data_IF_027944484603
#
_entry.id   IF_027944484603
#
_cell.length_a   1.000
_cell.length_b   1.000
_cell.length_c   1.000
_cell.angle_alpha   90.00
_cell.angle_beta   90.00
_cell.angle_gamma   90.00
#
_symmetry.space_group_name_H-M   'P 1'
#
loop_
_entity.id
_entity.type
_entity.pdbx_description
1 polymer ?
#
# COMPACT_ATOMS: atom_id res chain seq x y z
N UNK A 1 -18.24 -7.70 22.02
CA UNK A 1 -18.69 -6.45 23.40
C UNK A 1 -19.41 -7.46 24.71
N UNK A 2 -19.21 -7.22 25.70
CA UNK A 2 -19.53 -7.58 27.04
C UNK A 2 -20.16 -6.98 27.71
N UNK A 3 -21.37 -6.73 28.43
CA UNK A 3 -22.00 -6.04 29.46
C UNK A 3 -20.71 -5.69 30.44
N UNK A 4 -20.22 -7.07 31.24
CA UNK A 4 -19.16 -6.88 32.26
C UNK A 4 -17.92 -5.95 32.07
N UNK A 5 -17.77 -5.42 30.98
CA UNK A 5 -16.94 -4.41 30.28
C UNK A 5 -16.65 -2.85 30.76
N UNK A 6 -18.09 -2.87 31.03
CA UNK A 6 -18.58 -1.37 31.45
C UNK A 6 -19.31 -1.48 33.18
N UNK A 7 -18.64 -0.89 33.66
CA UNK A 7 -19.59 -0.59 35.07
C UNK A 7 -20.04 0.01 35.37
N UNK A 8 -21.04 1.15 34.16
CA UNK A 8 -21.89 2.11 34.58
C UNK A 8 -22.37 1.68 33.05
N UNK A 9 -23.21 1.10 32.78
CA UNK A 9 -24.04 0.95 31.04
C UNK A 9 -25.47 1.03 31.05
N UNK A 10 -26.26 2.06 30.49
CA UNK A 10 -27.52 2.06 30.66
C UNK A 10 -27.66 2.30 28.64
N UNK A 11 -27.75 1.33 27.97
CA UNK A 11 -28.28 1.36 26.51
C UNK A 11 -29.75 1.24 26.26
N UNK A 12 -30.44 1.23 27.31
CA UNK A 12 -31.69 1.17 27.05
C UNK A 12 -32.59 2.40 27.78
N UNK A 13 -31.66 3.08 28.39
CA UNK A 13 -32.20 4.42 28.93
C UNK A 13 -33.05 4.34 29.80
N UNK A 14 -33.50 3.04 30.70
CA UNK A 14 -34.27 2.75 31.79
C UNK A 14 -33.58 3.37 33.05
N UNK A 15 -32.90 3.90 33.42
CA UNK A 15 -31.90 4.52 34.95
C UNK A 15 -31.67 2.96 35.34
N UNK A 16 -31.74 1.95 35.44
CA UNK A 16 -30.66 0.71 35.42
C UNK A 16 -29.88 0.47 35.03
N UNK A 17 -29.30 0.36 36.05
CA UNK A 17 -27.93 -0.61 35.15
C UNK A 17 -27.61 -1.89 34.12
N UNK A 18 -27.14 -1.88 32.98
CA UNK A 18 -27.58 -3.14 32.08
C UNK A 18 -26.60 -3.93 32.69
N UNK A 19 -25.30 -3.67 33.05
CA UNK A 19 -24.43 -4.87 33.92
C UNK A 19 -25.29 -5.40 34.64
N UNK A 20 -26.40 -4.81 35.50
CA UNK A 20 -26.86 -5.37 36.33
C UNK A 20 -28.19 -6.41 36.05
N UNK A 21 -29.12 -5.65 34.95
CA UNK A 21 -30.31 -6.35 34.42
C UNK A 21 -30.50 -7.05 33.51
N UNK A 22 -29.50 -6.81 32.49
CA UNK A 22 -29.13 -7.93 31.15
C UNK A 22 -28.17 -9.66 31.08
N UNK A 23 -28.68 -9.95 30.57
CA UNK A 23 -27.62 -11.09 29.91
C UNK A 23 -26.65 -10.65 28.51
N UNK A 24 -25.70 -10.81 29.06
CA UNK A 24 -24.42 -10.70 27.68
C UNK A 24 -25.36 -10.80 26.38
N UNK A 25 -26.29 -11.81 26.31
CA UNK A 25 -26.88 -12.11 24.90
C UNK A 25 -27.87 -10.82 24.75
N UNK A 26 -28.43 -10.63 25.78
CA UNK A 26 -29.70 -9.14 25.61
C UNK A 26 -28.97 -8.27 25.07
N UNK A 27 -27.24 -7.76 25.92
CA UNK A 27 -27.16 -6.31 26.22
C UNK A 27 -26.33 -6.17 24.49
N UNK A 28 -25.78 -7.74 23.89
CA UNK A 28 -25.38 -7.85 22.25
C UNK A 28 -26.52 -7.73 21.47
N UNK A 29 -27.50 -8.07 21.72
CA UNK A 29 -28.64 -7.89 20.56
C UNK A 29 -29.06 -6.73 20.54
N UNK A 30 -29.36 -6.04 21.57
CA UNK A 30 -29.36 -4.40 21.84
C UNK A 30 -28.77 -3.81 21.36
N UNK A 31 -27.30 -3.58 21.32
CA UNK A 31 -26.27 -3.01 21.05
C UNK A 31 -26.10 -3.06 19.32
N UNK A 32 -26.76 -4.83 18.59
CA UNK A 32 -25.92 -4.71 17.58
C UNK A 32 -27.78 -4.03 16.85
N UNK A 33 -29.10 -3.86 17.62
CA UNK A 33 -29.90 -3.23 16.81
C UNK A 33 -29.50 -1.29 17.04
N UNK A 34 -29.03 -1.13 18.08
CA UNK A 34 -29.02 -0.01 17.86
C UNK A 34 -28.17 0.42 16.62
N UNK A 35 -26.83 -0.06 16.64
CA UNK A 35 -25.90 -0.24 14.65
C UNK A 35 -26.79 -0.28 13.53
N UNK A 36 -27.90 -1.50 13.49
CA UNK A 36 -28.30 -1.12 12.51
C UNK A 36 -29.72 -0.38 12.39
N UNK A 37 -29.92 0.49 13.40
CA UNK A 37 -30.62 1.40 13.67
C UNK A 37 -30.31 2.53 12.78
N UNK A 38 -29.14 3.12 13.91
CA UNK A 38 -27.86 4.07 13.09
C UNK A 38 -27.97 3.98 11.61
N UNK A 39 -27.44 2.61 11.00
CA UNK A 39 -26.73 2.17 9.45
C UNK A 39 -27.76 2.83 8.62
N UNK A 40 -29.52 1.96 8.81
CA UNK A 40 -30.89 2.44 8.16
C UNK A 40 -30.83 4.25 8.26
N UNK A 41 -30.46 4.98 9.37
CA UNK A 41 -30.84 5.95 9.29
C UNK A 41 -29.97 7.15 7.90
N UNK A 42 -28.78 6.42 8.48
CA UNK A 42 -27.28 6.94 7.36
C UNK A 42 -27.25 6.64 5.76
N UNK A 43 -28.20 5.33 5.83
CA UNK A 43 -28.53 5.11 4.56
C UNK A 43 -29.36 5.63 3.84
N UNK A 44 -30.80 5.64 4.83
CA UNK A 44 -31.95 6.83 4.69
C UNK A 44 -31.43 8.28 3.90
N UNK A 45 -30.32 8.82 4.86
CA UNK A 45 -29.74 10.42 4.82
C UNK A 45 -28.83 10.15 3.58
N UNK A 46 -28.28 9.81 3.08
CA UNK A 46 -26.78 9.72 1.66
C UNK A 46 -27.83 9.47 0.86
N UNK A 47 -28.67 8.29 0.73
CA UNK A 47 -29.44 7.58 -0.42
C UNK A 47 -28.68 6.55 -1.16
N UNK A 48 -28.81 5.97 -1.98
CA UNK A 48 -28.39 4.77 -2.95
C UNK A 48 -26.66 5.41 -3.72
N UNK A 49 -26.39 6.16 -3.93
CA UNK A 49 -25.84 6.87 -4.77
C UNK A 49 -24.39 6.65 -4.03
N UNK A 50 -24.24 7.06 -2.74
CA UNK A 50 -23.63 7.38 -1.80
C UNK A 50 -23.11 5.84 -1.23
N UNK A 51 -21.49 5.54 -1.22
CA UNK A 51 -20.81 4.43 -0.84
C UNK A 51 -20.53 4.38 0.70
N UNK A 52 -21.41 3.35 1.62
CA UNK A 52 -20.87 3.40 2.80
C UNK A 52 -20.45 2.26 2.85
N UNK A 53 -18.85 2.44 3.52
CA UNK A 53 -18.33 1.37 4.07
C UNK A 53 -17.85 0.74 5.51
N UNK A 54 -18.18 0.37 6.16
CA UNK A 54 -17.76 -0.08 7.55
C UNK A 54 -17.00 -0.49 7.77
N UNK A 55 -16.03 0.21 8.96
CA UNK A 55 -14.77 -0.26 9.50
C UNK A 55 -15.31 -1.01 10.83
N UNK A 56 -15.25 -2.67 10.75
CA UNK A 56 -15.26 -3.00 11.77
C UNK A 56 -14.31 -3.70 12.45
N UNK A 57 -13.14 -3.57 11.68
CA UNK A 57 -11.65 -4.58 12.50
C UNK A 57 -11.50 -5.79 11.94
N UNK A 58 -12.78 -6.55 11.88
CA UNK A 58 -12.87 -8.36 11.61
C UNK A 58 -14.10 -8.11 10.86
N UNK A 59 -14.15 -9.70 10.55
CA UNK A 59 -15.66 -10.30 9.90
C UNK A 59 -17.02 -10.11 10.84
N UNK A 60 -17.98 -9.35 10.59
CA UNK A 60 -19.01 -9.52 10.64
C UNK A 60 -20.55 -9.90 9.97
N UNK A 61 -21.57 -10.24 10.47
CA UNK A 61 -22.68 -10.69 9.70
C UNK A 61 -23.80 -9.92 9.77
N UNK A 62 -23.59 -8.43 10.26
CA UNK A 62 -24.97 -7.46 10.56
C UNK A 62 -24.81 -6.60 9.17
N UNK A 63 -26.20 -5.68 9.47
CA UNK A 63 -26.03 -4.39 8.70
C UNK A 63 -25.41 -4.60 7.22
N UNK A 64 -25.49 -5.82 6.62
CA UNK A 64 -24.82 -5.96 5.00
C UNK A 64 -25.81 -5.34 4.06
N UNK A 65 -26.95 -5.59 4.41
CA UNK A 65 -27.66 -4.96 3.24
C UNK A 65 -28.16 -2.97 3.35
N UNK A 66 -27.13 -2.80 4.50
CA UNK A 66 -27.32 -1.44 4.19
C UNK A 66 -25.60 -0.56 4.23
N UNK A 67 -24.92 -1.56 3.57
CA UNK A 67 -23.73 -1.22 3.20
C UNK A 67 -23.16 -1.43 1.92
N UNK A 68 -22.36 -0.95 1.22
CA UNK A 68 -21.59 -1.68 0.33
C UNK A 68 -20.67 -2.10 0.49
N UNK A 69 -19.89 -2.19 1.77
CA UNK A 69 -18.77 -3.48 2.13
C UNK A 69 -18.11 -2.73 3.49
N UNK A 70 -16.85 -3.48 3.56
CA UNK A 70 -16.25 -3.44 4.72
C UNK A 70 -14.31 -2.98 4.28
N UNK A 71 -14.17 -2.57 6.03
CA UNK A 71 -12.66 -2.40 6.15
C UNK A 71 -12.35 -3.69 6.76
N UNK A 72 -11.86 -4.93 6.63
CA UNK A 72 -10.59 -5.82 7.44
C UNK A 72 -9.64 -5.18 7.99
N UNK A 73 -9.05 -5.05 8.61
CA UNK A 73 -8.19 -4.56 9.41
C UNK A 73 -7.05 -5.56 9.86
N UNK A 74 -5.91 -5.31 9.88
CA UNK A 74 -5.18 -6.41 10.28
C UNK A 74 -4.53 -7.72 10.04
N UNK A 75 -5.14 -7.51 8.78
CA UNK A 75 -5.27 -8.99 7.96
C UNK A 75 -3.65 -10.08 8.09
N UNK A 76 -4.21 -11.12 8.81
CA UNK A 76 -2.61 -11.93 9.53
C UNK A 76 -3.24 -13.16 8.84
N UNK A 77 -3.22 -13.54 7.46
CA UNK A 77 -3.74 -14.63 6.94
C UNK A 77 -4.81 -15.36 7.11
N UNK A 78 -5.54 -16.10 6.26
CA UNK A 78 -6.73 -16.39 6.41
C UNK A 78 -7.05 -17.66 7.34
N UNK A 79 -8.97 -17.52 8.05
CA UNK A 79 -9.19 -18.84 8.72
C UNK A 79 -9.77 -20.11 8.42
N UNK A 80 -9.42 -20.00 6.76
CA UNK A 80 -10.04 -21.66 6.12
C UNK A 80 -8.72 -21.78 5.14
N UNK A 81 -8.65 -22.68 4.26
CA UNK A 81 -7.59 -23.20 3.44
C UNK A 81 -8.53 -22.73 1.93
N UNK A 82 -9.08 -21.83 1.98
CA UNK A 82 -10.06 -20.91 0.35
C UNK A 82 -10.49 -19.77 0.85
N UNK A 83 -9.32 -19.07 1.69
CA UNK A 83 -8.90 -17.54 1.46
C UNK A 83 -10.65 -16.44 1.86
N UNK A 84 -10.94 -17.69 2.91
CA UNK A 84 -12.46 -17.18 3.31
C UNK A 84 -13.34 -16.69 2.24
N UNK A 85 -13.03 -17.34 0.97
CA UNK A 85 -14.27 -17.09 0.07
C UNK A 85 -15.55 -17.30 0.25
N UNK A 86 -15.84 -18.61 0.73
CA UNK A 86 -17.67 -18.81 1.18
C UNK A 86 -18.17 -17.14 2.27
N UNK A 87 -17.75 -16.56 3.04
CA UNK A 87 -17.47 -15.38 3.96
C UNK A 87 -18.05 -14.12 3.15
N UNK A 88 -16.87 -14.16 2.44
CA UNK A 88 -16.50 -12.80 1.02
C UNK A 88 -18.30 -13.15 -0.19
N UNK A 89 -18.21 -14.33 -0.29
CA UNK A 89 -19.21 -14.30 -1.37
C UNK A 89 -20.21 -14.22 -0.41
N UNK A 90 -20.84 -14.59 0.97
CA UNK A 90 -22.13 -14.20 1.38
C UNK A 90 -22.43 -13.04 1.62
N UNK A 91 -21.49 -11.70 1.69
CA UNK A 91 -21.60 -10.46 1.96
C UNK A 91 -22.19 -9.76 1.00
N UNK A 92 -21.06 -10.19 -0.21
CA UNK A 92 -21.29 -9.65 -1.67
C UNK A 92 -22.74 -10.01 -1.80
N UNK A 93 -23.10 -11.20 -1.78
CA UNK A 93 -24.96 -11.72 -2.03
C UNK A 93 -26.05 -10.30 -1.60
N UNK A 94 -25.21 -10.02 -0.34
CA UNK A 94 -26.00 -8.32 0.70
C UNK A 94 -25.99 -7.36 0.51
N UNK A 95 -24.98 -7.24 0.45
CA UNK A 95 -24.56 -5.85 -0.18
C UNK A 95 -24.83 -4.96 -1.01
N UNK A 96 -25.22 -4.03 -0.29
CA UNK A 96 -25.62 -2.42 -1.31
C UNK A 96 -24.38 -2.49 -2.58
N UNK A 97 -24.92 -2.28 -3.61
CA UNK A 97 -24.13 -1.98 -4.53
C UNK A 97 -23.99 -0.53 -4.80
N UNK A 98 -22.35 -0.87 -5.31
CA UNK A 98 -21.64 -1.35 -5.84
C UNK A 98 -20.76 -2.16 -4.72
N UNK A 99 -20.62 -3.41 -5.08
CA UNK A 99 -19.73 -4.04 -3.44
C UNK A 99 -18.12 -3.21 -3.08
N UNK A 100 -17.67 -2.88 -1.95
CA UNK A 100 -16.80 -2.35 -2.26
C UNK A 100 -15.89 -2.42 -0.50
N UNK A 101 -15.46 -3.56 -0.40
CA UNK A 101 -14.67 -4.13 0.90
C UNK A 101 -13.16 -3.75 0.43
N UNK A 102 -12.33 -3.38 1.79
CA UNK A 102 -11.18 -2.92 1.81
C UNK A 102 -10.04 -4.22 2.60
N UNK A 103 -9.69 -5.04 2.28
CA UNK A 103 -8.76 -5.87 2.75
C UNK A 103 -7.27 -5.22 3.31
N UNK A 104 -6.79 -4.50 4.68
CA UNK A 104 -5.79 -4.26 5.22
C UNK A 104 -4.83 -5.02 5.84
N UNK A 105 -4.18 -5.80 4.82
CA UNK A 105 -2.70 -6.57 5.13
C UNK A 105 -1.62 -6.57 6.08
N UNK A 106 -1.40 -6.89 6.80
CA UNK A 106 -0.26 -6.74 7.38
C UNK A 106 0.79 -7.52 7.87
N UNK A 107 2.20 -7.93 7.52
CA UNK A 107 2.92 -9.41 8.35
C UNK A 107 2.54 -9.57 9.47
N UNK A 108 2.86 -11.20 9.64
CA UNK A 108 2.73 -11.81 10.83
C UNK A 108 3.68 -11.91 11.53
N UNK A 109 3.66 -11.71 13.03
CA UNK A 109 5.25 -11.13 13.67
C UNK A 109 5.78 -12.91 13.60
N UNK A 110 5.48 -13.82 13.83
CA UNK A 110 5.57 -15.22 13.41
C UNK A 110 6.18 -15.40 12.57
N UNK A 111 5.83 -14.93 11.27
CA UNK A 111 5.88 -15.83 10.18
C UNK A 111 7.36 -15.89 9.47
N UNK A 112 7.91 -17.45 9.54
CA UNK A 112 9.30 -17.57 9.07
C UNK A 112 9.93 -17.01 8.01
N UNK A 113 8.72 -16.18 6.92
CA UNK A 113 9.44 -15.18 5.56
C UNK A 113 8.94 -13.75 5.79
N UNK A 114 9.27 -13.30 7.13
CA UNK A 114 8.40 -12.15 7.29
C UNK A 114 9.79 -11.78 7.24
N UNK A 115 9.58 -9.78 6.18
CA UNK A 115 10.57 -9.07 5.76
C UNK A 115 11.03 -8.25 7.16
N UNK A 116 12.36 -8.22 7.00
CA UNK A 116 13.04 -6.79 8.06
C UNK A 116 13.73 -5.92 7.19
N UNK A 117 13.31 -4.46 7.06
CA UNK A 117 12.01 -4.11 7.85
C UNK A 117 10.88 -4.99 7.12
N UNK A 118 9.51 -4.40 8.14
CA UNK A 118 8.22 -5.63 7.59
C UNK A 118 7.68 -4.94 6.39
N UNK A 119 8.29 -3.82 5.61
CA UNK A 119 7.20 -3.67 4.77
C UNK A 119 7.94 -4.31 3.19
N UNK A 120 9.56 -4.92 3.98
CA UNK A 120 9.75 -5.95 2.67
C UNK A 120 9.47 -7.19 2.83
N UNK A 121 8.46 -7.33 3.39
CA UNK A 121 7.08 -8.79 3.57
C UNK A 121 6.87 -9.00 2.20
N UNK A 122 7.53 -9.37 0.98
CA UNK A 122 6.86 -9.08 -0.29
C UNK A 122 5.88 -10.43 0.01
N UNK A 123 6.11 -11.71 0.32
CA UNK A 123 5.68 -12.63 0.39
C UNK A 123 4.21 -12.92 0.66
N UNK A 124 4.24 -12.14 2.02
CA UNK A 124 3.06 -11.90 2.48
C UNK A 124 1.90 -10.77 1.77
N UNK A 125 2.54 -9.86 1.17
CA UNK A 125 1.88 -9.02 0.17
C UNK A 125 1.42 -9.32 -0.61
N UNK A 126 2.25 -9.88 -1.41
CA UNK A 126 1.76 -10.82 -2.62
C UNK A 126 0.07 -11.94 -2.64
N UNK A 127 0.79 -12.68 -1.58
CA UNK A 127 -0.68 -13.00 -0.43
C UNK A 127 -1.43 -12.75 -1.03
N UNK A 128 -1.54 -11.49 0.01
CA UNK A 128 -2.74 -10.97 0.32
C UNK A 128 -3.60 -9.82 -1.24
N UNK A 129 -2.70 -9.43 -1.53
CA UNK A 129 -3.31 -8.78 -2.86
C UNK A 129 -3.88 -10.17 -3.86
N UNK A 130 -3.16 -10.98 -4.57
CA UNK A 130 -3.79 -12.34 -4.96
C UNK A 130 -5.32 -12.61 -4.15
N UNK A 131 -4.97 -12.67 -3.12
CA UNK A 131 -6.34 -13.34 -2.61
C UNK A 131 -7.51 -12.14 -2.32
N UNK A 132 -6.94 -10.77 -2.34
CA UNK A 132 -8.27 -9.98 -2.84
C UNK A 132 -8.73 -9.33 -4.16
N UNK A 133 -7.81 -9.88 -4.85
CA UNK A 133 -7.92 -9.86 -6.69
C UNK A 133 -8.77 -10.89 -6.72
N UNK A 134 -9.28 -12.89 -5.63
CA UNK A 134 -9.67 -13.62 -5.90
C UNK A 134 -11.05 -13.20 -5.12
N UNK A 135 -11.38 -12.27 -4.31
CA UNK A 135 -12.66 -12.09 -3.89
C UNK A 135 -12.58 -10.75 -4.03
N UNK A 136 -12.73 -10.14 -5.42
CA UNK A 136 -12.94 -8.98 -5.87
C UNK A 136 -13.08 -7.30 -4.65
N UNK A 137 -11.61 -7.57 -3.83
CA UNK A 137 -12.18 -6.31 -2.86
C UNK A 137 -10.17 -5.48 -3.49
N UNK A 138 -10.35 -4.54 -3.09
CA UNK A 138 -9.31 -3.53 -2.56
C UNK A 138 -8.18 -4.40 -1.49
N UNK A 139 -7.39 -3.48 -1.95
CA UNK A 139 -6.17 -4.10 -0.85
C UNK A 139 -5.33 -3.33 -0.33
N UNK A 140 -4.75 -3.06 0.30
CA UNK A 140 -3.70 -1.73 1.54
C UNK A 140 -2.76 -3.01 2.23
N UNK A 141 -1.64 -2.88 2.12
CA UNK A 141 -0.64 -3.87 2.88
C UNK A 141 0.24 -2.48 4.13
N UNK A 142 -0.07 -2.59 5.00
CA UNK A 142 0.03 -1.90 6.32
C UNK A 142 1.70 -2.20 7.07
N UNK A 143 2.92 -1.79 7.27
CA UNK A 143 3.72 -1.81 7.89
C UNK A 143 3.88 -2.73 9.90
N UNK A 144 4.19 -3.48 10.03
CA UNK A 144 4.17 -3.60 11.40
C UNK A 144 4.98 -2.42 12.82
N UNK A 145 5.47 -1.86 12.07
CA UNK A 145 5.83 -0.66 12.54
C UNK A 145 4.66 0.78 12.49
N UNK A 146 4.08 0.42 11.99
CA UNK A 146 2.61 1.66 11.79
C UNK A 146 1.85 1.39 12.82
N UNK A 147 2.15 0.32 14.10
CA UNK A 147 0.71 0.11 14.52
C UNK A 147 -0.03 0.06 14.17
N UNK A 148 -1.00 1.49 14.66
CA UNK A 148 -2.28 1.44 14.31
C UNK A 148 -2.80 2.36 13.38
N UNK A 149 -2.15 1.84 12.43
CA UNK A 149 -2.38 2.41 10.66
C UNK A 149 -1.85 4.08 11.14
N UNK A 150 -0.20 3.87 11.18
CA UNK A 150 -0.27 5.53 11.05
C UNK A 150 0.68 5.84 9.57
N UNK A 151 1.30 4.35 8.83
CA UNK A 151 1.28 4.65 7.69
C UNK A 151 1.27 3.62 6.74
N UNK A 152 1.13 3.33 5.19
CA UNK A 152 1.64 2.59 4.39
C UNK A 152 2.18 2.63 3.38
N UNK A 153 2.72 1.36 2.30
CA UNK A 153 3.28 1.52 1.43
C UNK A 153 2.91 0.92 0.23
N UNK A 154 3.15 1.73 -0.64
CA UNK A 154 2.98 1.90 -2.21
C UNK A 154 4.10 0.62 -2.65
N UNK A 155 3.23 -0.63 -3.56
CA UNK A 155 4.16 -1.26 -4.42
C UNK A 155 4.43 -1.38 -5.67
N UNK A 156 5.05 -2.27 -6.05
CA UNK A 156 4.84 -2.51 -7.62
C UNK A 156 4.06 -3.44 -8.14
N UNK A 157 3.03 -3.77 -7.10
CA UNK A 157 2.42 -4.95 -7.39
C UNK A 157 1.17 -3.85 -7.68
N UNK A 158 1.00 -2.71 -6.88
CA UNK A 158 -0.52 -1.60 -7.24
C UNK A 158 -1.09 -1.04 -8.38
N UNK A 159 0.61 -0.99 -8.94
CA UNK A 159 0.39 -0.30 -10.41
C UNK A 159 0.44 -1.42 -11.51
N UNK A 160 0.36 -2.55 -11.15
CA UNK A 160 -0.48 -3.24 -12.68
C UNK A 160 -1.50 -3.58 -12.77
N UNK A 161 -2.15 -2.75 -14.19
CA UNK A 161 -2.82 -3.45 -14.64
C UNK A 161 -3.42 -4.60 -15.57
N UNK A 162 -4.40 -5.30 -14.92
CA UNK A 162 -4.80 -6.63 -15.00
C UNK A 162 -5.78 -6.52 -15.71
N UNK A 163 -6.36 -4.84 -16.09
CA UNK A 163 -8.14 -4.93 -16.38
C UNK A 163 -9.59 -5.77 -15.76
N UNK A 164 -10.40 -5.91 -16.43
CA UNK A 164 -11.14 -7.21 -15.90
C UNK A 164 -11.18 -8.44 -16.16
N UNK A 165 -11.93 -9.04 -14.64
CA UNK A 165 -11.46 -10.29 -14.13
C UNK A 165 -12.49 -10.81 -15.53
N UNK A 166 -11.99 -12.34 -16.23
CA UNK A 166 -12.69 -12.99 -17.14
C UNK A 166 -13.78 -13.92 -16.82
N UNK A 167 -13.53 -14.10 -15.58
CA UNK A 167 -14.47 -15.14 -14.65
C UNK A 167 -13.74 -15.67 -13.70
N UNK A 168 -14.61 -16.42 -12.66
CA UNK A 168 -14.10 -16.43 -11.21
C UNK A 168 -12.90 -17.71 -11.18
N UNK A 169 -12.39 -17.34 -9.99
CA UNK A 169 -11.08 -18.04 -9.70
C UNK A 169 -11.30 -19.49 -9.99
N UNK A 170 -9.90 -20.25 -10.69
CA UNK A 170 -9.85 -21.46 -10.81
C UNK A 170 -9.43 -21.96 -10.12
N UNK A 171 -9.57 -23.48 -9.40
CA UNK A 171 -8.52 -24.21 -8.70
C UNK A 171 -7.28 -25.02 -9.63
N UNK A 172 -6.46 -24.67 -10.04
CA UNK A 172 -5.38 -25.11 -10.47
C UNK A 172 -4.98 -26.48 -10.33
N UNK A 173 -4.86 -26.79 -8.97
CA UNK A 173 -4.47 -27.84 -7.76
C UNK A 173 -4.95 -28.06 -6.38
N UNK A 174 -4.64 -29.04 -5.52
CA UNK A 174 -5.34 -28.63 -4.56
C UNK A 174 -4.29 -27.21 -3.63
N UNK A 175 -4.94 -26.77 -3.05
CA UNK A 175 -4.51 -24.94 -2.28
C UNK A 175 -3.82 -24.34 -3.67
N UNK A 176 -3.80 -24.49 -4.74
CA UNK A 176 -3.36 -23.19 -5.68
C UNK A 176 -4.50 -22.77 -6.41
N UNK A 177 -4.42 -21.46 -6.75
CA UNK A 177 -5.63 -20.99 -7.52
C UNK A 177 -5.02 -20.07 -8.72
N UNK A 178 -5.75 -20.16 -10.19
CA UNK A 178 -5.82 -19.23 -10.80
C UNK A 178 -6.84 -17.84 -10.95
N UNK A 179 -6.72 -16.65 -11.05
CA UNK A 179 -7.72 -15.78 -11.63
C UNK A 179 -7.19 -15.08 -13.01
N UNK A 180 -7.80 -15.42 -14.16
CA UNK A 180 -7.77 -14.42 -15.41
C UNK A 180 -8.31 -13.39 -15.57
N UNK A 181 -7.99 -12.49 -16.18
CA UNK A 181 -7.96 -11.11 -16.62
C UNK A 181 -7.58 -10.87 -17.89
N UNK A 182 -8.32 -9.53 -18.73
CA UNK A 182 -8.01 -8.38 -19.24
C UNK A 182 -6.50 -8.80 -19.91
N UNK A 183 -5.59 -8.22 -19.44
CA UNK A 183 -4.67 -8.13 -19.62
C UNK A 183 -3.46 -9.16 -18.88
N UNK A 184 -3.82 -10.52 -18.10
CA UNK A 184 -3.08 -10.87 -17.72
C UNK A 184 -3.70 -12.25 -16.85
N UNK A 185 -2.84 -12.61 -15.56
CA UNK A 185 -3.49 -13.95 -14.58
C UNK A 185 -2.58 -13.09 -13.15
N UNK A 186 -3.73 -13.78 -12.50
CA UNK A 186 -3.11 -13.58 -10.86
C UNK A 186 -3.20 -15.35 -10.38
N UNK A 187 -1.96 -15.88 -9.72
CA UNK A 187 -2.17 -16.91 -9.29
C UNK A 187 -1.33 -16.92 -7.35
N UNK A 188 -2.30 -17.75 -6.60
CA UNK A 188 -1.89 -17.67 -5.58
C UNK A 188 -2.02 -19.32 -4.75
N UNK A 189 -1.22 -19.26 -3.55
CA UNK A 189 -1.42 -20.21 -2.51
C UNK A 189 -2.33 -19.76 -1.23
N UNK A 190 -3.13 -20.54 -0.89
CA UNK A 190 -3.93 -20.80 0.24
C UNK A 190 -4.76 -21.65 1.39
N UNK A 191 -3.46 -22.83 0.93
CA UNK A 191 -3.50 -23.93 2.42
C UNK A 191 -2.74 -23.85 3.04
N UNK A 192 -1.66 -23.01 3.36
CA UNK A 192 -0.92 -22.40 4.27
C UNK A 192 0.66 -23.83 3.78
N UNK A 193 0.66 -24.58 2.29
CA UNK A 193 1.68 -25.57 2.30
C UNK A 193 2.56 -25.08 0.87
N UNK A 194 3.61 -25.47 0.64
CA UNK A 194 4.66 -25.34 -0.19
C UNK A 194 4.13 -25.57 -1.66
N UNK A 195 4.06 -24.73 -2.54
CA UNK A 195 3.60 -25.35 -3.95
C UNK A 195 4.69 -24.91 -5.06
N UNK A 196 4.65 -26.02 -6.04
CA UNK A 196 4.94 -25.09 -7.75
C UNK A 196 3.83 -24.67 -8.26
N UNK A 197 3.81 -23.55 -9.37
CA UNK A 197 2.57 -23.68 -10.08
C UNK A 197 3.48 -22.92 -11.78
N UNK A 198 2.83 -23.75 -12.50
CA UNK A 198 3.40 -23.45 -14.09
C UNK A 198 2.55 -23.26 -15.07
N UNK A 199 3.71 -22.67 -16.24
CA UNK A 199 2.31 -22.12 -17.31
C UNK A 199 1.91 -22.82 -17.89
N UNK A 200 2.51 -24.12 -17.73
CA UNK A 200 1.43 -25.65 -18.65
C UNK A 200 0.23 -25.71 -17.81
N UNK A 201 0.18 -25.52 -16.26
CA UNK A 201 -1.19 -25.48 -15.35
C UNK A 201 -2.13 -24.87 -15.95
N UNK A 202 -1.66 -23.73 -16.45
CA UNK A 202 -3.01 -22.60 -17.22
C UNK A 202 -3.19 -22.84 -18.36
N UNK A 203 -2.93 -24.18 -19.03
CA UNK A 203 -3.18 -24.29 -19.93
C UNK A 203 -4.50 -25.01 -20.36
N UNK A 204 -5.13 -25.72 -19.58
CA UNK A 204 -6.30 -26.27 -19.29
C UNK A 204 -7.84 -25.92 -19.12
N UNK A 205 -7.45 -24.31 -19.40
CA UNK A 205 -8.66 -23.45 -18.80
C UNK A 205 -9.17 -22.78 -20.30
N UNK A 206 -10.20 -22.27 -20.43
CA UNK A 206 -10.93 -21.37 -21.79
C UNK A 206 -10.17 -20.23 -21.48
N UNK A 207 -10.54 -19.71 -20.55
CA UNK A 207 -9.77 -18.02 -20.25
C UNK A 207 -7.96 -17.72 -20.86
N UNK A 208 -7.58 -19.22 -20.48
CA UNK A 208 -6.26 -18.94 -20.43
C UNK A 208 -5.99 -18.41 -22.03
N UNK A 209 -5.26 -16.91 -22.11
CA UNK A 209 -4.37 -16.34 -23.10
C UNK A 209 -2.74 -15.61 -23.01
N UNK A 210 -2.03 -16.91 -22.43
CA UNK A 210 -0.95 -16.58 -22.64
C UNK A 210 0.06 -17.02 -24.27
N UNK A 211 1.46 -16.61 -24.25
CA UNK A 211 2.27 -16.82 -22.90
C UNK A 211 2.23 -15.75 -22.02
N UNK A 212 2.13 -15.55 -20.89
CA UNK A 212 2.41 -14.79 -19.59
C UNK A 212 3.31 -14.63 -19.31
N UNK A 213 3.80 -13.07 -18.79
CA UNK A 213 4.82 -12.73 -18.03
C UNK A 213 5.27 -12.08 -16.87
N UNK A 214 6.44 -12.77 -16.07
CA UNK A 214 6.34 -11.99 -15.09
C UNK A 214 7.55 -10.30 -15.11
N UNK A 215 6.13 -9.04 -14.41
CA UNK A 215 6.70 -7.58 -14.77
C UNK A 215 7.89 -7.61 -14.25
N UNK A 216 8.76 -6.78 -15.02
CA UNK A 216 10.20 -6.05 -14.56
C UNK A 216 9.66 -4.71 -13.47
N UNK A 217 9.78 -5.49 -11.70
CA UNK A 217 9.83 -4.79 -10.96
C UNK A 217 11.21 -4.22 -10.25
N UNK A 218 10.91 -3.06 -9.25
CA UNK A 218 12.15 -2.28 -8.76
C UNK A 218 12.14 -3.08 -7.36
N UNK A 219 10.84 -3.71 -6.41
CA UNK A 219 11.25 -4.02 -5.02
C UNK A 219 11.63 -5.48 -5.17
N UNK A 220 11.08 -6.31 -5.68
CA UNK A 220 11.26 -7.53 -5.50
C UNK A 220 11.72 -7.88 -6.83
N UNK A 221 12.87 -7.62 -7.21
CA UNK A 221 13.52 -8.11 -8.79
C UNK A 221 13.69 -9.58 -9.16
N UNK A 222 14.07 -10.30 -7.96
CA UNK A 222 13.94 -12.39 -8.08
C UNK A 222 12.60 -12.65 -8.51
N UNK A 223 11.31 -12.24 -8.14
CA UNK A 223 10.14 -12.37 -8.85
C UNK A 223 9.71 -11.87 -9.86
N UNK A 224 9.84 -10.67 -9.56
CA UNK A 224 9.22 -9.54 -10.86
C UNK A 224 10.51 -8.81 -11.75
N UNK A 225 10.97 -10.21 -11.98
CA UNK A 225 11.94 -10.31 -13.00
C UNK A 225 12.01 -10.00 -14.55
N UNK A 226 10.48 -9.42 -15.02
CA UNK A 226 10.39 -9.40 -16.24
C UNK A 226 10.56 -10.14 -17.56
N UNK A 227 10.56 -11.80 -16.75
CA UNK A 227 10.76 -12.81 -17.86
C UNK A 227 9.66 -13.34 -18.05
N UNK A 228 9.17 -13.93 -19.29
CA UNK A 228 8.22 -15.29 -19.50
C UNK A 228 8.15 -16.04 -18.39
N UNK A 229 6.76 -16.17 -17.69
CA UNK A 229 6.53 -17.43 -17.08
C UNK A 229 6.42 -18.90 -17.43
N UNK A 230 7.24 -19.15 -16.64
CA UNK A 230 7.84 -20.94 -16.64
C UNK A 230 7.03 -21.57 -15.26
N UNK A 231 7.92 -20.82 -14.18
CA UNK A 231 7.24 -21.74 -13.75
C UNK A 231 7.56 -20.59 -11.77
N UNK A 232 6.82 -21.24 -10.83
CA UNK A 232 7.02 -20.18 -9.28
C UNK A 232 7.04 -21.16 -8.35
N UNK A 233 7.70 -21.44 -7.33
CA UNK A 233 7.65 -22.08 -6.22
C UNK A 233 6.81 -20.73 -4.77
N UNK A 234 5.59 -21.29 -4.76
CA UNK A 234 4.42 -20.25 -4.36
C UNK A 234 5.16 -20.62 -2.57
N UNK A 235 5.10 -19.75 -1.49
CA UNK A 235 5.61 -20.34 -0.31
C UNK A 235 3.89 -20.63 0.56
N UNK A 236 4.04 -21.14 1.45
CA UNK A 236 3.18 -21.56 2.36
C UNK A 236 3.22 -22.00 3.79
N UNK A 237 2.48 -21.46 4.80
CA UNK A 237 2.60 -21.71 6.23
C UNK A 237 0.96 -21.51 7.08
N UNK A 238 1.12 -22.28 8.16
CA UNK A 238 0.11 -22.09 9.02
C UNK A 238 0.60 -22.08 10.27
N UNK A 239 -0.29 -20.95 10.85
CA UNK A 239 0.17 -20.49 11.75
C UNK A 239 -0.69 -19.88 12.83
N UNK A 240 -0.55 -20.42 14.68
CA UNK A 240 -1.97 -20.08 15.12
C UNK A 240 -3.70 -20.57 14.73
N UNK A 241 -3.38 -21.44 13.56
CA UNK A 241 -5.18 -21.85 13.08
C UNK A 241 -5.02 -20.90 11.59
N UNK A 242 -4.08 -20.51 11.12
CA UNK A 242 -4.61 -19.09 10.20
C UNK A 242 -3.46 -19.67 8.84
N UNK A 243 -4.05 -19.32 7.86
CA UNK A 243 -3.29 -19.83 6.83
C UNK A 243 -2.67 -18.73 5.69
N UNK A 244 -0.98 -19.09 5.61
CA UNK A 244 -0.66 -18.18 4.68
C UNK A 244 0.07 -18.54 3.92
N UNK A 245 0.04 -18.07 2.48
CA UNK A 245 0.10 -18.43 1.40
C UNK A 245 1.32 -17.40 0.59
N UNK A 246 1.55 -17.14 -0.88
CA UNK A 246 1.97 -16.37 -1.85
C UNK A 246 1.51 -16.44 -2.82
N UNK A 247 1.64 -15.32 -3.76
CA UNK A 247 1.06 -14.31 -4.90
C UNK A 247 1.88 -14.71 -6.35
N UNK A 248 1.34 -14.34 -6.93
CA UNK A 248 2.14 -13.35 -8.29
C UNK A 248 1.02 -13.21 -9.24
N UNK A 249 1.19 -11.98 -9.80
CA UNK A 249 0.85 -11.00 -10.91
C UNK A 249 1.38 -11.23 -12.60
N UNK A 250 0.43 -11.95 -13.15
CA UNK A 250 1.55 -12.23 -14.94
C UNK A 250 0.90 -11.56 -15.82
N UNK A 251 1.02 -10.59 -16.92
CA UNK A 251 0.66 -10.04 -17.84
C UNK A 251 1.32 -10.28 -19.10
N UNK A 252 0.15 -10.60 -20.18
CA UNK A 252 0.58 -10.65 -21.52
C UNK A 252 1.16 -10.66 -21.91
N UNK A 253 2.12 -9.37 -21.69
CA UNK A 253 3.24 -8.50 -22.49
C UNK A 253 4.25 -8.52 -21.42
N UNK A 254 5.66 -8.08 -22.00
CA UNK A 254 6.47 -8.13 -20.97
C UNK A 254 7.00 -6.14 -20.36
N UNK A 255 5.98 -5.33 -19.24
CA UNK A 255 6.23 -4.56 -18.52
C UNK A 255 7.18 -3.84 -18.03
N UNK A 256 7.34 -2.82 -17.41
CA UNK A 256 8.62 -2.58 -16.73
C UNK A 256 6.96 -1.87 -15.75
N UNK A 257 7.15 -2.34 -14.77
CA UNK A 257 6.33 -1.79 -13.16
C UNK A 257 7.05 -0.91 -12.22
N UNK A 258 7.01 0.21 -11.82
CA UNK A 258 8.14 0.63 -10.89
C UNK A 258 6.81 2.20 -10.20
N UNK A 259 6.95 1.35 -8.91
CA UNK A 259 6.75 2.66 -8.03
C UNK A 259 7.39 3.73 -7.86
N UNK A 260 7.15 4.98 -7.45
CA UNK A 260 7.84 5.89 -7.13
C UNK A 260 8.93 5.61 -5.80
N UNK A 261 10.59 5.47 -5.94
CA UNK A 261 11.11 5.40 -5.03
C UNK A 261 11.18 6.75 -3.99
N UNK A 262 11.01 6.89 -2.97
CA UNK A 262 10.83 7.72 -1.44
C UNK A 262 11.92 7.18 -0.87
N UNK A 263 13.12 8.30 -0.48
CA UNK A 263 14.27 7.81 0.58
C UNK A 263 13.63 8.96 1.44
N UNK A 264 13.79 8.65 2.78
CA UNK A 264 13.06 9.52 3.88
C UNK A 264 14.27 9.52 4.92
N UNK A 265 14.28 10.87 5.58
CA UNK A 265 14.83 11.14 6.64
C UNK A 265 14.73 9.98 7.76
N UNK A 266 13.85 9.08 8.02
CA UNK A 266 12.45 8.44 9.09
C UNK A 266 12.91 7.13 8.09
N UNK A 267 12.47 5.61 8.48
CA UNK A 267 12.26 4.39 7.99
C UNK A 267 10.83 4.56 7.33
N UNK A 268 10.04 5.10 8.40
CA UNK A 268 8.76 5.20 7.92
C UNK A 268 7.97 5.53 6.89
N UNK A 269 9.13 6.82 6.43
CA UNK A 269 8.42 7.57 5.48
C UNK A 269 9.30 7.19 3.87
N UNK A 270 10.16 6.16 4.17
CA UNK A 270 10.97 5.00 3.23
C UNK A 270 10.74 4.19 2.54
N UNK A 271 10.63 4.15 0.99
CA UNK A 271 10.06 3.18 0.22
C UNK A 271 10.24 1.37 0.41
N UNK A 272 9.31 0.30 0.39
CA UNK A 272 10.17 -0.81 0.38
C UNK A 272 11.02 -1.08 -0.40
N UNK A 273 12.18 -1.86 -0.05
CA UNK A 273 13.61 -2.42 -0.85
C UNK A 273 14.34 -1.12 -0.98
N UNK A 274 14.15 -0.47 -0.06
CA UNK A 274 15.11 0.96 0.61
C UNK A 274 15.46 1.22 2.33
N UNK A 275 16.56 1.86 2.12
CA UNK A 275 16.76 2.24 3.13
C UNK A 275 16.60 3.45 3.51
N UNK A 276 16.45 4.18 4.98
CA UNK A 276 16.45 5.63 5.36
C UNK A 276 18.08 6.15 5.16
N UNK A 277 17.94 7.64 5.04
CA UNK A 277 18.98 8.73 4.58
C UNK A 277 19.76 8.29 6.27
N UNK A 278 21.16 8.59 5.36
CA UNK A 278 22.58 8.32 6.23
C UNK A 278 22.93 10.02 6.73
N UNK A 279 22.50 10.38 7.97
CA UNK A 279 22.56 11.32 8.64
C UNK A 279 24.08 11.61 9.39
N UNK A 280 25.09 12.58 8.82
CA UNK A 280 26.07 13.03 10.05
C UNK A 280 24.84 12.95 11.41
N UNK A 281 26.05 13.49 12.07
CA UNK A 281 26.26 13.58 13.53
C UNK A 281 25.25 15.40 14.41
N UNK A 282 25.18 15.83 12.83
CA UNK A 282 24.70 17.47 13.09
C UNK A 282 23.63 17.38 12.76
N UNK A 283 22.99 16.65 11.84
CA UNK A 283 21.57 16.41 11.67
C UNK A 283 20.44 15.90 12.79
N UNK A 284 19.86 16.69 13.14
CA UNK A 284 19.12 15.98 14.68
C UNK A 284 17.46 16.00 14.09
N UNK A 285 16.70 14.90 14.06
CA UNK A 285 15.33 14.77 14.23
C UNK A 285 14.29 15.47 14.59
N UNK A 286 13.73 16.05 13.89
CA UNK A 286 12.34 17.17 14.14
C UNK A 286 11.50 16.06 15.07
N UNK A 287 10.69 16.82 15.90
CA UNK A 287 9.45 15.57 16.50
C UNK A 287 8.98 17.08 16.33
N UNK A 288 8.36 17.91 15.70
CA UNK A 288 7.98 19.09 15.63
C UNK A 288 6.41 19.18 14.42
N UNK A 289 5.62 17.90 14.56
CA UNK A 289 4.89 17.65 13.85
C UNK A 289 3.49 18.62 13.30
N UNK A 290 4.03 19.70 12.96
CA UNK A 290 2.94 20.80 12.79
C UNK A 290 3.59 21.71 11.30
N UNK A 291 5.47 21.28 11.20
CA UNK A 291 5.80 22.31 9.91
C UNK A 291 5.52 21.17 7.92
N UNK A 292 5.42 21.74 7.57
CA UNK A 292 5.18 20.70 6.12
C UNK A 292 5.87 19.88 5.90
N UNK A 293 6.59 18.97 6.27
CA UNK A 293 7.27 17.63 5.92
C UNK A 293 6.93 17.03 5.69
N UNK A 294 7.61 16.02 4.73
CA UNK A 294 7.10 14.97 4.22
C UNK A 294 7.30 13.84 5.10
N UNK A 295 6.00 13.53 5.60
CA UNK A 295 5.73 12.99 6.82
C UNK A 295 4.51 11.62 6.71
N UNK A 296 4.14 10.91 6.32
CA UNK A 296 3.11 10.01 6.07
C UNK A 296 2.21 10.11 7.75
N UNK A 297 2.77 9.77 8.45
CA UNK A 297 2.43 9.84 10.02
C UNK A 297 3.29 10.28 11.32
N UNK A 298 3.67 11.81 11.80
CA UNK A 298 4.27 12.19 12.68
C UNK A 298 4.17 11.51 14.31
N UNK A 299 5.31 10.47 14.67
CA UNK A 299 4.91 9.19 15.40
C UNK A 299 6.44 9.08 16.10
N UNK A 300 7.01 10.07 16.88
CA UNK A 300 8.43 10.17 17.11
C UNK A 300 8.81 9.05 18.47
N UNK A 301 7.76 8.31 18.86
CA UNK A 301 7.79 6.98 19.79
C UNK A 301 7.97 5.95 18.99
N UNK A 302 7.45 6.29 17.76
CA UNK A 302 7.29 4.51 16.66
C UNK A 302 8.44 5.41 15.33
N UNK A 303 9.86 5.81 15.73
CA UNK A 303 11.03 6.30 15.06
C UNK A 303 10.03 6.88 13.63
N UNK A 304 9.35 7.87 13.46
CA UNK A 304 8.78 8.83 12.52
C UNK A 304 8.74 9.70 12.70
N UNK A 305 9.52 10.32 12.04
CA UNK A 305 9.98 12.70 12.41
C UNK A 305 9.51 12.52 11.21
N UNK A 306 9.50 14.14 11.10
CA UNK A 306 8.98 15.05 10.04
C UNK A 306 9.73 15.54 8.73
N UNK A 307 10.94 15.79 9.47
CA UNK A 307 12.72 15.77 8.72
C UNK A 307 13.56 15.78 10.17
N UNK A 308 14.63 15.69 9.57
CA UNK A 308 16.13 15.75 10.38
C UNK A 308 16.37 17.73 9.49
N UNK A 309 17.40 18.37 10.98
CA UNK A 309 17.66 19.94 10.94
C UNK A 309 19.31 20.03 11.34
N UNK A 310 19.52 20.57 10.53
CA UNK A 310 20.97 20.59 10.86
C UNK A 310 21.73 22.42 11.56
N UNK A 311 22.12 22.59 12.19
CA UNK A 311 22.46 23.93 12.50
C UNK A 311 24.30 24.41 12.26
N UNK A 312 24.99 23.60 11.90
CA UNK A 312 26.35 23.52 11.64
C UNK A 312 26.75 22.75 10.45
N UNK A 313 27.88 22.21 10.54
CA UNK A 313 28.64 21.40 9.01
C UNK A 313 27.97 19.81 9.28
N UNK A 314 28.00 19.27 8.18
CA UNK A 314 27.72 18.11 7.85
C UNK A 314 26.76 17.76 6.63
N UNK A 315 26.57 16.23 6.63
CA UNK A 315 26.01 15.70 5.30
C UNK A 315 24.69 15.32 5.53
N UNK A 316 23.77 14.72 4.47
CA UNK A 316 22.52 14.00 4.65
C UNK A 316 22.18 13.08 2.93
N UNK A 317 22.64 11.95 3.25
CA UNK A 317 22.53 11.31 2.05
C UNK A 317 21.21 10.15 1.75
N UNK A 318 20.78 10.34 0.55
CA UNK A 318 19.73 9.64 0.41
C UNK A 318 19.83 8.67 -0.97
N UNK A 319 20.51 7.56 -0.56
CA UNK A 319 20.71 6.41 -1.22
C UNK A 319 19.30 5.62 -1.77
N UNK A 320 19.25 5.95 -2.92
CA UNK A 320 18.09 4.94 -3.86
C UNK A 320 18.26 3.25 -3.84
N UNK A 321 17.95 2.28 -3.86
CA UNK A 321 18.21 0.99 -4.03
C UNK A 321 18.05 0.46 -5.58
N UNK A 322 18.66 1.29 -6.67
CA UNK A 322 17.83 0.97 -8.28
C UNK A 322 17.63 -0.39 -8.83
N UNK A 323 16.69 -1.05 -9.02
CA UNK A 323 17.30 -2.41 -9.47
C UNK A 323 17.00 -2.53 -11.35
N UNK A 324 16.42 -1.06 -11.53
CA UNK A 324 16.22 -0.87 -13.69
C UNK A 324 17.58 0.19 -13.43
N UNK A 325 18.26 -0.34 -14.28
CA UNK A 325 19.06 0.83 -14.87
C UNK A 325 18.01 1.64 -16.01
N UNK A 326 18.06 3.19 -16.06
CA UNK A 326 17.42 3.93 -16.65
C UNK A 326 17.42 5.22 -16.14
N UNK A 327 16.72 6.19 -16.80
CA UNK A 327 16.26 7.60 -16.52
C UNK A 327 15.34 7.85 -14.81
N UNK A 328 15.99 8.54 -13.97
CA UNK A 328 14.91 9.14 -13.36
C UNK A 328 14.74 10.29 -12.86
N UNK A 329 13.65 10.73 -12.95
CA UNK A 329 13.78 12.58 -12.14
C UNK A 329 13.70 12.69 -10.67
N UNK A 330 14.43 12.65 -10.22
CA UNK A 330 14.69 13.34 -9.23
C UNK A 330 13.66 14.72 -7.85
N UNK A 331 13.17 14.02 -7.69
CA UNK A 331 12.80 15.14 -6.76
C UNK A 331 13.12 15.43 -5.04
N UNK A 332 13.42 16.83 -4.82
CA UNK A 332 13.65 17.10 -3.28
C UNK A 332 12.52 17.78 -2.85
N UNK A 333 12.35 17.17 -1.11
CA UNK A 333 11.27 18.05 -0.65
C UNK A 333 12.08 18.35 0.87
N UNK A 334 11.59 19.83 1.37
CA UNK A 334 11.89 20.06 2.90
C UNK A 334 10.27 21.15 3.08
N UNK A 335 11.03 21.46 4.24
CA UNK A 335 9.83 22.50 5.27
C UNK A 335 9.98 23.57 5.53
N UNK A 336 9.13 23.76 5.42
CA UNK A 336 9.30 25.81 6.07
C UNK A 336 9.50 25.83 7.22
N UNK A 337 10.69 25.50 7.59
CA UNK A 337 11.31 26.07 8.81
C UNK A 337 12.06 27.31 9.32
N UNK A 338 11.61 27.93 10.19
CA UNK A 338 12.48 29.59 10.53
C UNK A 338 13.54 29.44 10.55
N UNK A 339 14.36 30.48 9.50
CA UNK A 339 15.84 30.64 9.22
C UNK A 339 16.56 29.22 8.76
N UNK A 340 15.85 28.87 8.09
CA UNK A 340 16.61 28.15 6.76
C UNK A 340 17.10 28.72 5.61
N UNK A 341 18.69 28.05 5.13
CA UNK A 341 19.55 29.11 4.63
C UNK A 341 18.87 28.91 2.85
N UNK A 342 18.98 29.63 2.55
CA UNK A 342 18.56 30.10 0.92
C UNK A 342 19.79 29.55 0.03
N UNK A 343 20.59 28.64 0.73
CA UNK A 343 21.83 28.01 -0.16
C UNK A 343 22.46 27.02 -0.08
N UNK A 344 21.46 25.97 0.43
CA UNK A 344 21.80 24.68 0.50
C UNK A 344 22.08 24.16 -0.57
N UNK A 345 23.58 23.25 -0.86
CA UNK A 345 23.92 22.47 -1.82
C UNK A 345 23.30 20.84 -2.16
N UNK A 346 22.61 20.69 -2.97
CA UNK A 346 22.44 19.14 -3.45
C UNK A 346 23.30 19.09 -4.21
N UNK A 347 24.29 17.64 -3.86
CA UNK A 347 24.83 17.07 -4.97
C UNK A 347 24.10 16.05 -5.74
N UNK A 348 23.72 15.88 -6.76
CA UNK A 348 23.53 14.62 -7.75
C UNK A 348 24.28 13.72 -8.10
N UNK A 349 24.69 12.26 -7.66
CA UNK A 349 25.81 11.02 -8.02
C UNK A 349 24.79 10.47 -8.72
N UNK A 350 25.04 10.74 -10.13
CA UNK A 350 24.38 9.77 -11.17
C UNK A 350 25.43 8.39 -12.24
N UNK A 351 24.92 7.89 -13.03
CA UNK A 351 25.80 7.73 -14.14
C UNK A 351 26.56 8.29 -14.67
N UNK A 352 26.47 9.54 -15.13
CA UNK A 352 27.02 10.58 -16.00
C UNK A 352 27.72 11.36 -14.97
N UNK A 353 27.90 11.01 -14.09
CA UNK A 353 29.04 11.85 -12.52
C UNK A 353 28.30 12.57 -11.72
N UNK A 354 28.79 13.41 -11.11
CA UNK A 354 27.99 14.38 -9.79
C UNK A 354 27.85 15.83 -10.96
N UNK A 355 26.29 16.32 -10.46
CA UNK A 355 26.10 17.80 -10.65
C UNK A 355 25.47 18.28 -9.25
N UNK A 356 25.18 19.56 -9.37
CA UNK A 356 25.76 19.76 -7.95
C UNK A 356 24.33 21.38 -8.34
N UNK A 357 23.54 21.67 -7.25
CA UNK A 357 22.48 22.56 -6.97
C UNK A 357 22.51 23.29 -5.96
N UNK A 358 22.32 24.28 -6.37
CA UNK A 358 21.91 25.40 -5.11
C UNK A 358 20.04 25.36 -4.93
N UNK A 359 19.52 25.15 -3.64
CA UNK A 359 18.23 25.27 -3.44
C UNK A 359 18.49 25.99 -2.14
N UNK A 360 16.90 26.88 -2.05
CA UNK A 360 16.89 28.14 -1.70
C UNK A 360 15.68 27.52 -0.79
N UNK A 361 16.06 26.86 0.47
CA UNK A 361 15.12 26.27 1.58
C UNK A 361 13.96 27.18 2.22
N UNK A 362 14.19 28.59 2.15
CA UNK A 362 12.92 29.32 2.32
C UNK A 362 11.77 29.70 1.18
N UNK A 363 11.73 28.53 0.31
CA UNK A 363 10.68 29.11 -0.52
C UNK A 363 10.62 27.45 -1.14
N UNK A 364 9.02 27.22 -2.07
CA UNK A 364 8.62 26.21 -2.25
C UNK A 364 8.94 24.80 -1.43
N UNK A 365 8.21 25.22 -0.11
CA UNK A 365 8.24 24.12 0.83
C UNK A 365 7.45 23.30 0.73
N UNK A 366 7.11 22.02 1.73
CA UNK A 366 5.97 21.67 1.08
C UNK A 366 5.25 21.02 0.48
N UNK A 367 6.15 20.71 -1.10
CA UNK A 367 6.06 20.02 -1.37
C UNK A 367 7.12 19.40 -2.33
N UNK A 368 6.96 18.51 -3.55
CA UNK A 368 8.14 18.30 -4.47
C UNK A 368 8.62 18.67 -5.16
N UNK A 369 9.77 19.46 -5.48
CA UNK A 369 10.71 20.10 -6.15
C UNK A 369 11.64 19.53 -7.45
N UNK A 370 11.76 19.64 -8.59
CA UNK A 370 12.63 19.06 -9.29
C UNK A 370 14.23 19.57 -9.13
N UNK A 371 14.88 18.69 -8.81
CA UNK A 371 16.43 18.56 -9.41
C UNK A 371 16.54 18.44 -10.68
N UNK A 372 15.86 17.70 -11.26
CA UNK A 372 16.35 17.34 -12.79
C UNK A 372 16.08 15.90 -13.40
N UNK A 373 17.18 15.26 -14.48
CA UNK A 373 16.31 13.88 -14.76
C UNK A 373 17.83 13.61 -15.38
N UNK A 374 17.86 12.16 -14.30
CA UNK A 374 19.40 11.70 -14.63
C UNK A 374 19.40 10.24 -14.70
N UNK A 375 20.87 9.95 -15.47
CA UNK A 375 20.37 8.13 -15.51
C UNK A 375 20.95 7.59 -14.21
N UNK A 376 20.50 6.31 -13.81
CA UNK A 376 21.14 6.24 -12.59
C UNK A 376 21.37 3.99 -13.21
N UNK A 377 22.48 3.99 -12.66
CA UNK A 377 22.71 2.26 -13.03
C UNK A 377 22.52 1.62 -11.62
N UNK A 378 21.59 0.05 -12.36
CA UNK A 378 21.26 -1.01 -10.79
C UNK A 378 22.62 -0.78 -10.16
N UNK A 379 22.12 -0.85 -8.82
CA UNK A 379 22.42 -0.64 -7.23
C UNK A 379 22.71 0.11 -6.58
N UNK A 380 23.11 0.96 -5.63
CA UNK A 380 23.23 2.03 -4.73
C UNK A 380 24.09 3.02 -5.05
N UNK A 381 24.75 2.73 -6.33
CA UNK A 381 26.34 3.66 -6.47
C UNK A 381 25.34 5.41 -6.59
N UNK A 382 24.43 5.29 -7.07
CA UNK A 382 23.36 6.74 -7.38
C UNK A 382 22.80 7.08 -5.99
N UNK A 383 22.86 8.23 -5.49
CA UNK A 383 22.28 9.07 -4.82
C UNK A 383 22.30 10.66 -4.54
N UNK A 384 21.41 10.91 -3.51
CA UNK A 384 21.63 12.54 -3.57
C UNK A 384 21.98 12.93 -2.35
N UNK A 385 23.20 14.09 -2.38
CA UNK A 385 23.89 14.48 -0.90
C UNK A 385 22.85 15.93 -0.66
N UNK A 386 22.34 16.17 0.14
CA UNK A 386 22.33 17.70 1.15
C UNK A 386 23.77 17.94 2.00
N UNK A 387 24.26 18.64 1.67
CA UNK A 387 25.35 19.68 2.20
C UNK A 387 25.20 20.76 2.96
N UNK A 388 25.22 20.56 4.59
CA UNK A 388 25.12 21.83 5.32
C UNK A 388 26.23 22.85 5.43
N UNK A 389 27.17 22.12 4.86
CA UNK A 389 29.07 23.19 4.91
C UNK A 389 28.53 24.68 4.21
N UNK A 390 28.62 25.06 5.02
CA UNK A 390 28.83 27.24 4.37
C UNK A 390 27.17 27.84 3.71
N UNK A 391 26.22 26.56 4.40
CA UNK A 391 24.73 27.25 4.48
C UNK A 391 24.73 28.58 5.03
N UNK A 392 23.53 29.58 5.06
CA UNK A 392 23.60 31.15 5.08
C UNK A 392 22.75 30.68 6.86
N UNK A 393 22.21 29.49 6.61
CA UNK A 393 21.20 29.35 7.92
C UNK A 393 20.86 27.97 8.22
N UNK A 394 19.81 27.03 8.78
CA UNK A 394 19.53 25.96 9.27
C UNK A 394 19.40 25.13 7.86
N UNK A 395 20.05 23.83 7.71
CA UNK A 395 19.47 22.92 6.64
C UNK A 395 18.23 21.62 6.97
N UNK A 396 17.40 21.58 6.50
CA UNK A 396 16.42 20.66 6.58
C UNK A 396 17.24 19.53 5.75
N UNK A 397 16.54 18.02 5.90
CA UNK A 397 16.97 16.76 5.51
C UNK A 397 15.96 16.21 5.19
N UNK A 398 14.91 16.25 4.59
CA UNK A 398 13.76 15.82 5.05
C UNK A 398 13.66 14.00 3.59
N UNK A 399 12.91 14.37 2.43
CA UNK A 399 12.61 13.35 1.97
C UNK A 399 13.40 14.08 0.10
N UNK A 400 14.05 12.92 -0.37
CA UNK A 400 14.25 12.50 -2.03
C UNK A 400 13.49 11.34 -2.63
N UNK A 401 12.51 12.29 -3.80
CA UNK A 401 12.07 11.07 -4.77
C UNK A 401 12.64 10.49 -5.55
N UNK A 402 12.27 9.89 -6.51
CA UNK A 402 13.11 9.26 -7.45
C UNK A 402 12.00 8.76 -8.30
N UNK A 403 11.71 8.94 -9.41
CA UNK A 403 10.84 8.80 -10.33
C UNK A 403 11.04 8.18 -11.57
N UNK A 404 10.79 6.94 -11.82
CA UNK A 404 11.20 6.25 -13.17
C UNK A 404 10.83 7.21 -14.32
N UNK A 405 11.67 7.05 -15.42
CA UNK A 405 10.97 8.34 -16.43
C UNK A 405 11.43 7.52 -17.72
N UNK A 406 11.00 5.86 -18.06
CA UNK A 406 11.60 5.38 -19.10
C UNK A 406 11.87 5.74 -20.71
N UNK A 407 11.07 6.88 -20.21
CA UNK A 407 10.85 8.38 -22.09
C UNK A 407 12.15 8.69 -22.47
N UNK A 408 12.90 8.25 -23.75
CA UNK A 408 13.70 8.82 -24.53
C UNK A 408 12.35 9.55 -25.17
N UNK A 409 11.50 9.78 -24.86
CA UNK A 409 10.43 10.85 -25.43
C UNK A 409 9.99 11.95 -24.89
N UNK A 410 10.41 13.00 -25.15
CA UNK A 410 9.21 14.66 -24.12
C UNK A 410 7.64 13.73 -24.04
N UNK A 411 7.55 14.33 -22.54
CA UNK A 411 5.89 14.24 -21.92
C UNK A 411 4.99 15.01 -23.25
N UNK A 412 4.32 14.99 -23.58
CA UNK A 412 3.24 15.97 -24.15
C UNK A 412 2.69 16.43 -22.95
N UNK A 413 2.41 17.60 -22.77
CA UNK A 413 2.01 18.31 -21.66
C UNK A 413 0.83 19.46 -21.94
N UNK A 414 0.55 18.96 -23.62
CA UNK A 414 -0.89 19.09 -23.68
C UNK A 414 -2.13 18.14 -23.23
N UNK A 415 -3.07 18.63 -22.53
CA UNK A 415 -3.96 18.33 -21.95
C UNK A 415 -4.92 18.04 -22.90
N UNK A 416 -5.50 16.77 -23.10
CA UNK A 416 -5.84 16.41 -24.46
C UNK A 416 -7.57 17.34 -24.64
N UNK A 417 -8.23 17.23 -25.61
CA UNK A 417 -9.18 18.48 -25.87
C UNK A 417 -10.72 17.59 -24.91
N UNK A 418 -11.15 18.34 -24.24
CA UNK A 418 -12.55 18.25 -23.20
C UNK A 418 -13.39 16.99 -24.67
N UNK A 419 -14.04 16.22 -24.42
CA UNK A 419 -14.68 15.01 -24.89
C UNK A 419 -15.83 16.25 -25.38
N UNK A 420 -15.93 15.89 -26.56
CA UNK A 420 -16.92 16.66 -27.77
C UNK A 420 -17.96 15.48 -28.03
N UNK A 421 -19.23 15.92 -27.49
CA UNK A 421 -20.56 14.87 -28.13
C UNK A 421 -20.38 13.59 -26.68
N UNK A 422 -19.86 14.11 -25.82
CA UNK A 422 -20.83 12.49 -24.70
C UNK A 422 -22.04 12.91 -24.77
N UNK A 423 -23.08 11.73 -25.05
CA UNK A 423 -24.51 11.97 -24.48
C UNK A 423 -24.38 10.63 -23.79
N UNK A 424 -24.93 11.21 -22.52
CA UNK A 424 -25.32 9.82 -22.17
C UNK A 424 -26.81 9.12 -22.25
N UNK A 425 -26.70 8.28 -22.60
CA UNK A 425 -28.11 7.41 -22.19
C UNK A 425 -28.53 7.13 -21.22
N UNK A 426 -29.62 7.83 -20.79
CA UNK A 426 -30.42 7.12 -19.54
C UNK A 426 -31.27 6.04 -20.47
N UNK A 427 -31.02 4.72 -19.67
CA UNK A 427 -32.10 3.62 -20.68
C UNK A 427 -33.11 3.57 -19.61
N UNK A 428 -34.42 4.41 -19.89
CA UNK A 428 -35.56 4.46 -19.19
C UNK A 428 -36.17 3.08 -19.01
N UNK A 429 -36.87 2.86 -17.56
CA UNK A 429 -37.61 1.74 -17.09
C UNK A 429 -38.09 0.78 -18.15
#
# INVERSE_FOLDING_TARGET
YKRDQFADVDINNNGVNDHDEMSDSEFLSRWQGCIDVIMQKLRDRIGPDKLLIINSGTKHRWGWDKQNGMIVEKRRGFFDNQFDSKWFGDIRKYAVKPYVTLEDGMPYNSHPKKGYPSKDSFTEMRFGIVMAMFNDHYYSFQDLEASEHYWSFWYDEFDVDLGQPTGPPHQISSGVWVRFFDKGAAIGSCDGAMHTASANDLTQFSEYAGPYYRFRGGQNPQVNNGQMFDSIELHGTKIDGRYFGDGIILLKQPHIVLSDIVIDNSASGTSPASVQAELSSSFEQSSDCYVDGYVLSCKSWLDSYETAVSYGSGTAVFRPTINITGFYRVYEWHPNISGTSSNVQYKVQSADGVQTFTVNQQQNSGQWNELGRFKFSNGTNGYVEIIADGASGAVAADAIKFVFDDYNTERDFEAPAAPAKVQVQIKGN
#
